data_IF_154520966956
#
_entry.id   IF_154520966956
#
_cell.length_a   1.000
_cell.length_b   1.000
_cell.length_c   1.000
_cell.angle_alpha   90.00
_cell.angle_beta   90.00
_cell.angle_gamma   90.00
#
_symmetry.space_group_name_H-M   'P 1'
#
loop_
_entity.id
_entity.type
_entity.pdbx_description
1 polymer ?
#
# COMPACT_ATOMS: atom_id res chain seq x y z
N UNK A 1 -1.45 6.71 -15.25
CA UNK A 1 -1.03 7.81 -14.26
C UNK A 1 -1.81 8.00 -13.49
N UNK A 2 -3.27 7.61 -13.62
CA UNK A 2 -4.12 7.72 -12.36
C UNK A 2 -3.91 6.79 -11.02
N UNK A 3 -3.26 5.50 -11.69
CA UNK A 3 -3.32 4.46 -10.77
C UNK A 3 -1.47 4.95 -9.75
N UNK A 4 -0.53 5.26 -10.31
CA UNK A 4 0.54 6.23 -9.75
C UNK A 4 0.43 7.19 -8.69
N UNK A 5 -0.63 7.93 -9.23
CA UNK A 5 -0.93 9.41 -8.17
C UNK A 5 -1.97 8.42 -6.88
N UNK A 6 -2.96 7.98 -7.19
CA UNK A 6 -3.96 7.29 -6.11
C UNK A 6 -2.49 6.85 -4.73
N UNK A 7 -1.34 6.04 -5.54
CA UNK A 7 -0.46 5.47 -5.01
C UNK A 7 0.45 6.79 -4.30
N UNK A 8 0.29 7.53 -4.34
CA UNK A 8 1.86 8.38 -3.58
C UNK A 8 3.13 8.50 -4.24
N UNK A 9 2.83 8.50 -5.55
CA UNK A 9 4.10 7.96 -6.83
C UNK A 9 4.66 9.15 -7.41
N UNK A 10 3.94 10.00 -7.47
CA UNK A 10 4.15 11.36 -8.32
C UNK A 10 5.13 12.05 -8.67
N UNK A 11 5.89 12.07 -7.09
CA UNK A 11 7.17 12.71 -6.55
C UNK A 11 8.63 11.69 -7.13
N UNK A 12 8.00 10.44 -7.12
CA UNK A 12 8.98 8.98 -7.15
C UNK A 12 9.38 9.00 -8.36
N UNK A 13 8.16 9.12 -9.37
CA UNK A 13 8.24 8.87 -10.72
C UNK A 13 8.73 10.52 -11.79
N UNK A 14 8.86 11.72 -11.39
CA UNK A 14 9.65 12.52 -11.37
C UNK A 14 10.93 12.77 -11.24
N UNK A 15 11.20 11.64 -9.98
CA UNK A 15 13.01 12.25 -9.63
C UNK A 15 13.49 10.60 -10.57
N UNK A 16 12.54 9.59 -11.33
CA UNK A 16 13.71 8.68 -11.38
C UNK A 16 14.41 9.00 -13.29
N UNK A 17 15.49 8.36 -13.54
CA UNK A 17 16.25 8.74 -14.57
C UNK A 17 15.21 8.77 -16.23
N UNK A 18 14.47 7.96 -16.54
CA UNK A 18 13.96 7.61 -17.53
C UNK A 18 12.34 7.77 -17.06
N UNK A 19 11.61 8.14 -15.87
CA UNK A 19 10.18 8.62 -15.50
C UNK A 19 9.68 7.48 -15.46
N UNK A 20 8.65 7.11 -15.97
CA UNK A 20 8.22 5.22 -15.52
C UNK A 20 8.30 4.47 -16.71
N UNK A 21 9.50 4.76 -17.69
CA UNK A 21 10.21 3.87 -18.56
C UNK A 21 11.57 3.16 -17.81
N UNK A 22 11.86 3.32 -16.02
CA UNK A 22 13.16 3.19 -15.70
C UNK A 22 12.81 2.08 -14.96
N UNK A 23 13.60 1.05 -15.07
CA UNK A 23 14.05 -0.59 -15.12
C UNK A 23 14.19 -0.81 -13.41
N UNK A 24 13.30 -1.35 -12.58
CA UNK A 24 13.45 -1.74 -11.40
C UNK A 24 14.71 -2.38 -11.20
N UNK A 25 15.98 -2.24 -10.79
CA UNK A 25 17.41 -3.05 -10.32
C UNK A 25 18.37 -2.62 -11.53
N UNK A 26 17.98 -2.12 -12.79
CA UNK A 26 18.87 -0.96 -13.31
C UNK A 26 19.20 0.56 -13.49
N UNK A 27 18.07 1.20 -13.51
CA UNK A 27 18.12 2.38 -13.24
C UNK A 27 17.24 2.52 -12.11
N UNK A 28 17.19 2.00 -11.06
CA UNK A 28 16.46 2.64 -9.82
C UNK A 28 16.37 1.73 -8.95
N UNK A 29 16.83 1.69 -7.43
CA UNK A 29 16.33 0.83 -6.64
C UNK A 29 15.61 1.31 -5.56
N UNK A 30 14.48 0.67 -5.67
CA UNK A 30 13.49 1.31 -4.31
C UNK A 30 13.56 0.80 -2.92
N UNK A 31 13.65 2.24 -2.03
CA UNK A 31 12.90 1.70 -0.83
C UNK A 31 11.63 1.11 -0.69
N UNK A 32 11.60 0.40 0.76
CA UNK A 32 10.63 -0.41 0.79
C UNK A 32 9.10 0.15 0.93
N UNK A 33 9.16 1.58 1.14
CA UNK A 33 7.76 2.00 1.67
C UNK A 33 7.39 2.62 0.27
N UNK A 34 8.32 2.97 -1.16
CA UNK A 34 8.42 3.11 -2.54
C UNK A 34 7.83 1.76 -3.55
N UNK A 35 8.66 0.81 -3.26
CA UNK A 35 8.27 -0.63 -3.50
C UNK A 35 6.74 -0.75 -2.98
N UNK A 36 6.28 -0.66 -1.98
CA UNK A 36 4.87 -0.90 -1.70
C UNK A 36 4.11 -0.14 -1.65
N UNK A 37 4.17 1.25 -2.66
CA UNK A 37 3.40 2.23 -2.96
C UNK A 37 3.20 1.49 -4.62
N UNK A 38 4.41 0.93 -5.32
CA UNK A 38 4.36 0.37 -6.51
C UNK A 38 3.32 -0.79 -6.90
N UNK A 39 3.64 -1.33 -6.04
CA UNK A 39 2.09 -2.64 -5.25
C UNK A 39 0.92 -2.23 -5.12
N UNK A 40 0.71 -0.94 -4.71
CA UNK A 40 -0.57 -0.53 -4.76
C UNK A 40 -0.84 0.34 -5.92
N UNK A 41 -0.04 0.53 -6.36
CA UNK A 41 -0.43 1.34 -7.77
C UNK A 41 -0.30 0.20 -8.78
N UNK A 42 0.07 -1.35 -8.66
CA UNK A 42 -0.73 -1.98 -9.32
C UNK A 42 -1.64 -2.65 -9.42
N UNK A 43 -2.13 -3.16 -7.74
CA UNK A 43 -3.48 -3.37 -7.39
C UNK A 43 -4.61 -2.40 -8.19
N UNK A 44 -4.49 -0.98 -8.27
CA UNK A 44 -5.57 -0.59 -8.99
C UNK A 44 -5.64 -0.54 -10.64
N UNK A 45 -4.47 -1.15 -11.07
CA UNK A 45 -4.05 -1.35 -12.44
C UNK A 45 -5.00 -3.02 -12.70
N UNK A 46 -4.79 -3.99 -11.53
CA UNK A 46 -5.53 -5.11 -11.90
C UNK A 46 -6.89 -4.64 -11.92
N UNK A 47 -7.18 -3.84 -11.32
CA UNK A 47 -9.01 -3.36 -11.00
C UNK A 47 -9.45 -4.79 -10.05
N UNK A 48 -8.65 -5.19 -8.86
CA UNK A 48 -9.10 -6.54 -8.47
C UNK A 48 -10.36 -6.28 -7.14
N UNK A 49 -11.71 -6.92 -7.12
CA UNK A 49 -12.62 -6.45 -6.38
C UNK A 49 -12.13 -6.45 -4.98
N UNK A 50 -11.23 -7.39 -4.61
CA UNK A 50 -10.64 -7.90 -3.13
C UNK A 50 -9.59 -7.52 -3.20
N UNK A 51 -8.93 -7.20 -1.88
CA UNK A 51 -7.07 -6.80 -1.76
C UNK A 51 -6.86 -7.27 -0.51
N UNK A 52 -5.82 -7.71 -0.60
CA UNK A 52 -4.93 -8.05 0.64
C UNK A 52 -3.88 -7.73 1.17
N UNK A 53 -3.32 -7.10 1.94
CA UNK A 53 -2.09 -6.37 2.30
C UNK A 53 -1.77 -7.10 3.71
N UNK A 54 -0.64 -7.73 3.53
CA UNK A 54 -0.09 -8.46 5.01
C UNK A 54 1.01 -7.63 5.05
N UNK A 55 0.74 -7.03 6.30
CA UNK A 55 2.25 -5.79 6.85
C UNK A 55 2.19 -4.80 5.89
N UNK A 56 1.05 -4.02 4.91
CA UNK A 56 1.41 -3.57 4.26
C UNK A 56 2.39 -2.40 4.67
N UNK A 57 2.60 -1.90 5.67
CA UNK A 57 3.73 -0.69 6.33
C UNK A 57 4.81 -1.29 6.99
N UNK A 58 5.14 -2.46 6.86
CA UNK A 58 5.81 -2.73 7.50
C UNK A 58 7.26 -2.15 6.75
N UNK A 59 8.56 -1.81 7.73
CA UNK A 59 9.56 -1.60 6.98
C UNK A 59 10.04 0.09 6.14
N UNK A 60 8.70 0.60 6.20
CA UNK A 60 8.47 2.22 6.20
C UNK A 60 8.95 2.98 6.96
N UNK A 61 9.71 3.97 6.64
CA UNK A 61 9.54 5.34 7.75
C UNK A 61 8.15 6.00 8.23
N UNK A 62 8.09 6.36 8.94
CA UNK A 62 6.44 6.98 9.43
C UNK A 62 6.11 8.15 8.45
N UNK A 63 6.71 8.64 7.56
CA UNK A 63 6.00 9.54 6.54
C UNK A 63 6.18 8.68 5.17
N UNK A 64 6.40 7.49 5.04
CA UNK A 64 6.07 6.60 4.22
C UNK A 64 4.69 5.97 4.42
N UNK A 65 4.89 5.50 5.79
CA UNK A 65 3.66 4.84 6.45
C UNK A 65 2.27 5.46 6.01
N UNK A 66 2.43 6.98 6.50
CA UNK A 66 1.52 7.65 6.42
C UNK A 66 0.63 7.89 5.01
N UNK A 67 1.56 7.41 3.82
CA UNK A 67 1.31 7.43 2.54
C UNK A 67 0.60 6.32 2.10
N UNK A 68 1.40 5.15 2.60
CA UNK A 68 0.47 3.87 2.56
C UNK A 68 -0.75 3.98 2.89
N UNK A 69 -0.76 4.52 4.30
CA UNK A 69 -2.34 4.23 4.92
C UNK A 69 -3.40 5.16 3.76
N UNK A 70 -2.91 6.13 3.46
CA UNK A 70 -3.65 7.30 3.04
C UNK A 70 -4.03 6.32 1.76
N UNK A 71 -3.64 5.67 0.88
CA UNK A 71 -3.78 5.15 -0.69
C UNK A 71 -4.44 3.53 0.10
N UNK A 72 -4.18 3.42 0.58
CA UNK A 72 -4.93 2.11 1.41
C UNK A 72 -6.52 2.37 1.48
N UNK A 73 -6.48 3.33 2.16
CA UNK A 73 -7.98 4.16 2.36
C UNK A 73 -8.35 4.57 1.61
N UNK A 74 -8.28 5.37 0.34
CA UNK A 74 -8.84 5.50 -1.03
C UNK A 74 -9.36 4.04 -1.59
N UNK A 75 -8.36 3.40 -1.60
CA UNK A 75 -8.90 2.24 -1.91
C UNK A 75 -10.28 1.37 -1.39
N UNK A 76 -10.30 1.32 -0.20
CA UNK A 76 -11.57 1.05 0.54
C UNK A 76 -12.71 1.31 0.40
N UNK A 77 -12.45 2.70 -0.41
CA UNK A 77 -14.09 3.49 -0.45
C UNK A 77 -14.46 3.02 -1.42
N UNK A 78 -14.23 1.72 -3.05
CA UNK A 78 -14.41 1.21 -3.98
C UNK A 78 -14.76 -0.38 -3.79
N UNK A 79 -13.52 -0.62 -3.07
CA UNK A 79 -13.16 -2.15 -2.65
C UNK A 79 -13.24 -2.74 -1.45
N UNK A 80 -13.33 -4.32 -1.74
CA UNK A 80 -13.18 -4.81 0.04
C UNK A 80 -11.60 -4.75 0.24
N UNK A 81 -11.40 -4.34 0.86
CA UNK A 81 -9.59 -4.64 1.69
C UNK A 81 -9.74 -5.29 2.85
N UNK A 82 -8.91 -6.47 2.72
CA UNK A 82 -8.49 -7.08 4.14
C UNK A 82 -6.78 -6.49 4.34
N UNK A 83 -6.75 -6.26 5.70
CA UNK A 83 -5.91 -5.24 6.17
C UNK A 83 -4.95 -6.51 7.47
N UNK A 84 -3.74 -7.11 6.90
CA UNK A 84 -3.09 -7.69 8.13
C UNK A 84 -2.00 -7.10 8.99
N UNK A 85 -2.15 -6.49 10.22
CA UNK A 85 -1.48 -5.75 10.92
C UNK A 85 -1.28 -5.62 12.19
N UNK A 86 0.33 -5.69 12.52
CA UNK A 86 0.72 -5.77 13.84
C UNK A 86 0.59 -4.52 14.43
N UNK A 87 -0.04 -3.51 14.06
CA UNK A 87 0.10 -1.51 14.79
C UNK A 87 -1.33 -1.49 14.80
N UNK A 88 -2.43 -1.16 15.90
CA UNK A 88 -3.37 -0.55 15.49
C UNK A 88 -3.20 0.56 15.02
N UNK A 89 -2.40 1.80 14.83
CA UNK A 89 -2.83 2.37 13.56
C UNK A 89 -2.65 2.20 12.39
N UNK A 90 -2.32 0.93 11.86
CA UNK A 90 -2.91 0.48 10.48
C UNK A 90 -3.95 0.55 10.14
N UNK A 91 -4.90 0.08 11.48
CA UNK A 91 -5.87 -0.54 10.77
C UNK A 91 -7.21 0.28 11.61
N UNK A 92 -6.60 1.06 12.30
CA UNK A 92 -8.19 2.14 13.31
C UNK A 92 -8.84 2.77 12.46
N UNK A 93 -8.91 2.68 11.38
CA UNK A 93 -9.91 3.31 9.99
C UNK A 93 -10.67 2.15 10.11
N UNK A 94 -10.53 1.19 9.79
CA UNK A 94 -11.26 -0.10 9.27
C UNK A 94 -12.95 -0.21 9.64
N UNK A 95 -13.76 -0.29 8.94
CA UNK A 95 -14.94 -0.91 8.90
C UNK A 95 -15.14 -1.87 10.13
N UNK A 96 -13.93 -3.29 10.21
CA UNK A 96 -14.30 -4.21 11.20
C UNK A 96 -12.67 -4.40 11.26
N UNK A 97 -12.65 -5.02 12.59
CA UNK A 97 -11.11 -5.29 13.48
C UNK A 97 -11.81 -6.51 13.71
N UNK A 98 -10.92 -7.64 13.25
CA UNK A 98 -10.95 -9.15 13.75
C UNK A 98 -9.55 -9.02 14.15
N UNK A 99 -10.01 -9.78 15.70
CA UNK A 99 -8.71 -9.69 16.76
C UNK A 99 -8.83 -11.74 16.32
N UNK A 100 -7.70 -12.42 16.08
CA UNK A 100 -6.97 -13.53 15.83
C UNK A 100 -6.04 -14.13 17.51
N UNK A 101 -6.74 -15.01 17.89
CA UNK A 101 -5.92 -15.68 19.00
C UNK A 101 -6.16 -17.18 19.19
N UNK A 102 -5.36 -17.89 19.74
CA UNK A 102 -5.04 -19.39 19.55
C UNK A 102 -5.55 -19.96 18.16
N UNK A 103 -5.87 -19.29 17.09
CA UNK A 103 -6.22 -20.13 15.58
C UNK A 103 -7.65 -19.73 15.46
N UNK A 104 -8.38 -19.08 16.39
CA UNK A 104 -9.43 -18.88 16.25
C UNK A 104 -10.00 -16.73 16.24
N UNK A 105 -11.03 -16.49 15.71
CA UNK A 105 -11.62 -15.19 15.91
C UNK A 105 -12.14 -15.06 17.38
N UNK A 106 -11.54 -13.86 18.17
CA UNK A 106 -11.75 -13.60 19.41
C UNK A 106 -12.67 -12.55 19.66
N UNK A 107 -12.85 -11.47 18.49
CA UNK A 107 -13.29 -10.22 18.67
C UNK A 107 -13.54 -9.99 17.20
#
# INVERSE_FOLDING_TARGET
>A
MAAAKLANLDAVIAALPKGLDSVVNVDVTFSGGEAQRVVIARSIVTDAPVLIFDEATAYADPASEALIQSAIERLARSRTVIVIAHRLSTIRNADRILVLDGGAVAE
#
